data_IF_886579994608
#
_entry.id   IF_886579994608
#
_cell.length_a   1.000
_cell.length_b   1.000
_cell.length_c   1.000
_cell.angle_alpha   90.00
_cell.angle_beta   90.00
_cell.angle_gamma   90.00
#
_symmetry.space_group_name_H-M   'P 1'
#
loop_
_entity.id
_entity.type
_entity.pdbx_description
1 polymer ?
#
# COMPACT_ATOMS: atom_id res chain seq x y z
N UNK A 1 -63.54 -49.53 -37.14
CA UNK A 1 -63.00 -49.32 -36.05
C UNK A 1 -61.15 -48.68 -36.09
N UNK A 2 -60.75 -47.47 -35.69
CA UNK A 2 -59.84 -46.51 -36.26
C UNK A 2 -59.34 -46.80 -34.83
N UNK A 3 -57.75 -47.64 -35.12
CA UNK A 3 -56.69 -47.34 -34.06
C UNK A 3 -55.89 -46.18 -34.54
N UNK A 4 -55.55 -44.84 -32.98
CA UNK A 4 -54.97 -43.93 -33.33
C UNK A 4 -53.69 -44.04 -32.43
N UNK A 5 -52.58 -44.40 -32.71
CA UNK A 5 -51.39 -44.74 -32.35
C UNK A 5 -50.67 -42.93 -32.20
N UNK A 6 -50.84 -42.85 -30.67
CA UNK A 6 -50.46 -41.41 -30.34
C UNK A 6 -48.78 -41.63 -30.16
N UNK A 7 -48.25 -41.15 -31.21
CA UNK A 7 -46.77 -40.87 -30.88
C UNK A 7 -46.35 -40.13 -29.65
N UNK A 8 -46.27 -39.89 -28.67
CA UNK A 8 -45.69 -39.07 -27.45
C UNK A 8 -44.23 -38.69 -28.01
N UNK A 9 -43.61 -37.56 -28.71
CA UNK A 9 -42.43 -36.73 -28.29
C UNK A 9 -42.28 -36.37 -27.66
N UNK A 10 -41.57 -37.18 -26.63
CA UNK A 10 -41.46 -35.98 -25.23
C UNK A 10 -39.91 -35.58 -25.96
N UNK A 11 -39.95 -34.12 -26.05
CA UNK A 11 -39.34 -33.05 -26.09
C UNK A 11 -38.67 -33.30 -24.75
N UNK A 12 -37.46 -33.37 -24.63
CA UNK A 12 -36.32 -33.15 -23.88
C UNK A 12 -35.75 -31.64 -23.85
N UNK A 13 -36.70 -31.35 -23.10
CA UNK A 13 -36.21 -29.85 -22.44
C UNK A 13 -34.67 -29.97 -22.01
N UNK A 14 -33.63 -29.83 -22.40
CA UNK A 14 -32.50 -28.99 -22.42
C UNK A 14 -32.57 -28.08 -21.93
N UNK A 15 -32.88 -28.01 -20.41
CA UNK A 15 -32.67 -26.67 -19.42
C UNK A 15 -31.45 -26.27 -19.75
N UNK A 16 -31.28 -25.16 -20.85
CA UNK A 16 -29.89 -24.28 -20.41
C UNK A 16 -29.79 -24.25 -19.40
N UNK A 17 -28.64 -24.65 -18.57
CA UNK A 17 -28.63 -23.72 -17.29
C UNK A 17 -27.98 -22.52 -17.63
N UNK A 18 -28.67 -21.25 -17.67
CA UNK A 18 -28.63 -20.36 -17.66
C UNK A 18 -26.87 -19.96 -17.32
N UNK A 19 -25.96 -19.54 -17.45
CA UNK A 19 -24.83 -19.72 -16.71
C UNK A 19 -24.87 -18.47 -15.42
N UNK A 20 -24.53 -18.68 -14.37
CA UNK A 20 -25.41 -17.93 -13.79
C UNK A 20 -24.46 -16.87 -13.39
N UNK A 21 -24.10 -15.42 -13.56
CA UNK A 21 -23.16 -14.54 -13.51
C UNK A 21 -22.27 -14.78 -12.54
N UNK A 22 -21.26 -15.24 -13.27
CA UNK A 22 -19.81 -15.02 -12.45
C UNK A 22 -20.18 -13.95 -10.76
N UNK A 23 -19.58 -14.69 -9.71
CA UNK A 23 -19.71 -13.54 -8.76
C UNK A 23 -18.67 -12.09 -8.98
N UNK A 24 -19.09 -11.08 -9.04
CA UNK A 24 -18.39 -9.91 -9.30
C UNK A 24 -16.99 -10.01 -7.83
N UNK A 25 -15.91 -10.00 -8.79
CA UNK A 25 -14.45 -9.70 -8.21
C UNK A 25 -14.93 -9.24 -6.84
N UNK A 26 -13.81 -9.22 -5.87
CA UNK A 26 -14.27 -8.64 -4.96
C UNK A 26 -12.84 -8.22 -3.89
N UNK A 27 -12.46 -6.90 -3.91
CA UNK A 27 -11.26 -6.18 -3.26
C UNK A 27 -11.21 -6.42 -2.04
N UNK A 28 -10.62 -6.54 -1.11
CA UNK A 28 -10.18 -6.30 0.30
C UNK A 28 -8.97 -5.48 0.55
N UNK A 29 -8.88 -4.74 1.39
CA UNK A 29 -7.57 -4.16 2.14
C UNK A 29 -7.80 -4.21 3.53
N UNK A 30 -6.40 -4.90 3.83
CA UNK A 30 -5.79 -5.12 5.42
C UNK A 30 -4.95 -4.07 5.80
N UNK A 31 -5.05 -3.27 6.86
CA UNK A 31 -3.47 -3.13 7.45
C UNK A 31 -3.39 -4.04 8.74
N UNK A 32 -2.29 -4.67 8.54
CA UNK A 32 -1.79 -6.14 9.08
C UNK A 32 -1.35 -5.31 10.59
N UNK A 33 -1.82 -5.55 11.44
CA UNK A 33 -1.32 -5.33 12.96
C UNK A 33 -1.13 -6.52 13.61
N UNK A 34 -0.20 -6.47 14.52
CA UNK A 34 0.15 -7.53 15.57
C UNK A 34 -0.63 -7.94 16.80
N UNK A 35 -1.77 -6.67 16.80
CA UNK A 35 -2.91 -6.51 17.71
C UNK A 35 -3.91 -6.23 17.35
N UNK A 36 -5.11 -7.17 16.46
CA UNK A 36 -6.32 -6.11 16.30
C UNK A 36 -7.32 -6.47 17.76
N UNK A 37 -7.35 -4.82 17.67
CA UNK A 37 -8.60 -4.18 18.68
C UNK A 37 -9.68 -4.07 18.20
N UNK A 38 -10.87 -4.84 18.04
CA UNK A 38 -12.31 -4.31 17.53
C UNK A 38 -12.67 -2.99 18.04
N UNK A 39 -12.57 -1.99 16.95
CA UNK A 39 -12.67 -0.23 17.41
C UNK A 39 -11.94 0.67 18.01
N UNK A 40 -10.68 0.21 17.43
CA UNK A 40 -9.48 1.40 17.72
C UNK A 40 -8.58 1.64 16.47
N UNK A 41 -8.50 2.63 16.36
CA UNK A 41 -7.32 2.60 14.97
C UNK A 41 -6.34 1.98 14.91
N UNK A 42 -6.02 1.73 13.74
CA UNK A 42 -4.40 1.07 14.48
C UNK A 42 -3.00 1.76 14.48
N UNK A 43 -2.37 1.92 15.88
CA UNK A 43 -1.73 2.72 15.84
C UNK A 43 -0.47 2.37 15.68
N UNK A 44 0.34 2.97 14.49
CA UNK A 44 1.99 2.69 13.88
C UNK A 44 2.66 3.93 14.15
N UNK A 45 3.85 3.41 14.49
CA UNK A 45 4.92 4.17 14.96
C UNK A 45 5.38 5.20 13.67
N UNK A 46 5.73 6.37 13.68
CA UNK A 46 6.15 7.05 13.20
C UNK A 46 7.39 6.57 12.42
N UNK A 47 8.23 6.02 13.09
CA UNK A 47 9.44 4.94 12.98
C UNK A 47 9.43 3.58 12.20
N UNK A 48 7.66 3.63 11.56
CA UNK A 48 7.44 2.38 11.05
C UNK A 48 6.48 2.20 9.90
N UNK A 49 6.97 1.09 8.41
CA UNK A 49 6.53 1.19 7.54
C UNK A 49 4.68 0.67 7.95
N UNK A 50 3.80 0.76 7.36
CA UNK A 50 2.63 0.47 7.16
C UNK A 50 2.32 -1.00 6.47
N UNK A 51 2.23 -2.05 7.25
CA UNK A 51 1.93 -3.28 6.38
C UNK A 51 0.37 -3.23 5.89
N UNK A 52 0.31 -3.46 4.77
CA UNK A 52 -1.09 -3.64 4.15
C UNK A 52 -0.98 -4.79 3.47
N UNK A 53 -2.31 -5.38 3.11
CA UNK A 53 -2.30 -6.86 2.36
C UNK A 53 -3.33 -6.37 1.73
N UNK A 54 -3.30 -6.61 0.22
CA UNK A 54 -4.77 -6.34 -0.37
C UNK A 54 -4.97 -7.86 -1.13
N UNK A 55 -6.17 -8.05 -0.71
CA UNK A 55 -6.94 -9.77 -1.75
C UNK A 55 -7.92 -9.19 -2.34
N UNK A 56 -7.67 -9.84 -3.68
CA UNK A 56 -8.58 -10.30 -4.57
C UNK A 56 -9.21 -11.64 -5.04
N UNK A 57 -10.17 -11.19 -4.50
CA UNK A 57 -11.07 -12.71 -4.75
C UNK A 57 -11.96 -12.55 -5.78
N UNK A 58 -11.57 -13.87 -6.66
CA UNK A 58 -11.57 -14.02 -7.87
C UNK A 58 -11.40 -15.01 -8.54
N UNK A 59 -11.36 -16.14 -9.28
CA UNK A 59 -10.55 -16.93 -10.03
C UNK A 59 -10.03 -16.40 -11.21
N UNK A 60 -8.76 -17.44 -11.16
CA UNK A 60 -7.76 -16.43 -11.62
C UNK A 60 -7.58 -15.87 -13.20
N UNK A 61 -8.57 -17.01 -14.17
CA UNK A 61 -8.87 -16.77 -15.44
C UNK A 61 -9.64 -15.57 -15.50
N UNK A 62 -10.20 -14.97 -14.43
CA UNK A 62 -11.45 -13.52 -14.36
C UNK A 62 -11.01 -12.57 -14.89
N UNK A 63 -9.74 -12.16 -13.55
CA UNK A 63 -9.24 -11.13 -13.79
C UNK A 63 -7.85 -11.00 -13.88
N UNK A 64 -7.15 -9.44 -13.88
CA UNK A 64 -5.58 -9.72 -14.26
C UNK A 64 -4.97 -10.21 -12.64
N UNK A 65 -3.65 -10.20 -13.05
CA UNK A 65 -3.04 -10.37 -12.17
C UNK A 65 -2.41 -9.55 -11.27
N UNK A 66 -2.70 -9.60 -9.74
CA UNK A 66 -2.22 -8.18 -8.93
C UNK A 66 -1.25 -7.95 -8.72
N UNK A 67 -0.96 -6.62 -8.94
CA UNK A 67 -0.09 -5.62 -9.54
C UNK A 67 0.38 -4.00 -8.97
N UNK A 68 1.03 -4.00 -7.90
CA UNK A 68 1.26 -2.87 -7.78
C UNK A 68 1.60 -1.67 -8.85
N UNK A 69 0.91 -0.68 -9.39
CA UNK A 69 0.96 0.30 -10.00
C UNK A 69 2.02 1.21 -9.77
N UNK A 70 2.96 2.22 -10.25
CA UNK A 70 4.18 2.76 -10.04
C UNK A 70 3.35 3.96 -9.90
N UNK A 71 3.85 4.65 -8.80
CA UNK A 71 3.46 6.40 -8.41
C UNK A 71 3.17 6.76 -9.74
N UNK A 72 2.22 7.71 -9.47
CA UNK A 72 2.03 8.99 -10.85
C UNK A 72 1.71 7.94 -12.39
N UNK A 73 1.98 6.83 -12.50
CA UNK A 73 1.54 5.92 -13.89
C UNK A 73 0.34 6.35 -13.81
N UNK A 74 -0.21 6.05 -15.38
CA UNK A 74 -1.28 5.87 -15.89
C UNK A 74 -2.09 4.42 -15.42
N UNK A 75 -3.04 4.76 -15.34
CA UNK A 75 -4.15 3.48 -14.95
C UNK A 75 -3.66 2.41 -15.48
N UNK A 76 -3.34 2.21 -17.12
CA UNK A 76 -3.25 1.30 -17.42
C UNK A 76 -1.35 0.14 -16.96
N UNK A 77 -0.69 0.71 -15.99
CA UNK A 77 0.29 0.26 -15.83
C UNK A 77 0.47 0.05 -14.66
N UNK A 78 0.29 -1.14 -14.05
CA UNK A 78 -0.08 -1.88 -13.13
C UNK A 78 -1.62 -1.68 -12.76
N UNK A 79 -2.53 -2.61 -12.06
CA UNK A 79 -3.71 -2.58 -11.28
C UNK A 79 -4.48 -2.30 -10.12
N UNK A 80 -3.23 -2.12 -8.98
CA UNK A 80 -3.27 -1.91 -7.96
C UNK A 80 -2.83 -0.99 -7.53
N UNK A 81 -4.04 -0.36 -6.61
CA UNK A 81 -3.11 1.27 -5.79
C UNK A 81 -3.51 1.35 -4.44
N UNK A 82 -2.43 1.37 -3.81
CA UNK A 82 -2.89 2.01 -2.31
C UNK A 82 -2.86 3.06 -2.16
N UNK A 83 -3.88 3.04 -1.45
CA UNK A 83 -4.70 5.08 -1.48
C UNK A 83 -4.59 5.63 -0.41
N UNK A 84 -4.55 6.38 0.33
CA UNK A 84 -4.10 7.31 1.44
C UNK A 84 -4.64 8.32 1.87
N UNK A 85 -5.75 7.99 2.65
CA UNK A 85 -6.55 9.72 2.51
C UNK A 85 -6.39 10.14 4.19
N UNK A 86 -6.08 11.60 4.45
CA UNK A 86 -6.21 12.13 6.29
C UNK A 86 -7.28 12.25 6.66
N UNK A 87 -7.95 11.59 7.75
CA UNK A 87 -9.04 11.85 8.58
C UNK A 87 -9.13 13.11 8.65
N UNK A 88 -9.05 13.98 8.16
CA UNK A 88 -9.59 15.52 7.80
C UNK A 88 -10.65 15.62 7.03
N UNK A 89 -11.48 17.05 7.10
CA UNK A 89 -12.37 17.52 5.91
C UNK A 89 -11.63 18.00 4.84
N UNK A 90 -12.51 17.35 3.86
CA UNK A 90 -11.65 17.03 2.61
C UNK A 90 -10.96 15.86 2.41
N UNK A 91 -10.89 14.67 3.18
CA UNK A 91 -10.02 13.67 3.11
C UNK A 91 -9.07 13.47 2.11
N UNK A 92 -7.99 14.96 1.68
CA UNK A 92 -7.58 14.81 0.97
C UNK A 92 -6.12 13.92 0.99
N UNK A 93 -6.04 13.44 -0.63
CA UNK A 93 -4.96 12.18 -0.74
C UNK A 93 -3.55 12.62 -0.25
N UNK A 94 -2.54 11.81 0.40
CA UNK A 94 -1.38 11.80 0.65
C UNK A 94 -0.11 11.01 -0.32
N UNK A 95 0.42 11.81 -0.40
CA UNK A 95 1.16 10.77 -1.24
C UNK A 95 2.34 9.65 -0.52
N UNK A 96 2.67 8.48 -1.00
CA UNK A 96 2.83 7.19 -0.42
C UNK A 96 4.01 6.73 -1.05
N UNK A 97 4.53 5.78 -0.69
CA UNK A 97 5.96 4.89 -1.27
C UNK A 97 5.91 3.41 -0.96
N UNK A 98 4.95 2.83 -1.55
CA UNK A 98 4.68 1.37 -1.45
C UNK A 98 5.62 0.36 -2.07
N UNK A 99 5.92 -0.34 -1.52
CA UNK A 99 6.65 -1.44 -2.30
C UNK A 99 6.09 -3.05 -1.26
N UNK A 100 6.71 -4.08 -2.18
CA UNK A 100 5.55 -4.78 -2.73
C UNK A 100 6.75 -5.96 -1.35
N UNK A 101 6.02 -6.76 -0.53
CA UNK A 101 7.04 -7.20 0.10
C UNK A 101 6.70 -8.81 -0.07
N UNK A 102 5.39 -9.41 -0.37
CA UNK A 102 5.32 -10.47 -0.95
C UNK A 102 4.07 -10.44 -1.36
N UNK A 103 3.69 -11.86 -2.48
CA UNK A 103 2.89 -12.16 -3.14
C UNK A 103 2.61 -13.41 -2.92
N UNK A 104 0.97 -14.01 -3.10
CA UNK A 104 0.61 -15.04 -3.16
C UNK A 104 -0.58 -15.25 -4.02
N UNK A 105 -1.05 -15.97 -4.82
CA UNK A 105 -1.80 -17.04 -5.63
C UNK A 105 -2.50 -17.83 -5.54
N UNK A 106 -3.56 -18.25 -4.75
CA UNK A 106 -4.31 -19.46 -4.74
C UNK A 106 -5.55 -19.61 -5.56
N UNK A 107 -6.48 -20.86 -5.68
CA UNK A 107 -7.24 -21.16 -6.80
C UNK A 107 -8.27 -20.19 -7.16
N UNK A 108 -8.90 -19.08 -5.94
CA UNK A 108 -9.46 -18.14 -6.40
C UNK A 108 -9.22 -16.66 -5.28
N UNK A 109 -7.75 -16.82 -4.86
CA UNK A 109 -7.16 -15.40 -4.07
C UNK A 109 -5.97 -15.20 -4.48
N UNK A 110 -6.22 -13.99 -5.00
CA UNK A 110 -4.65 -13.33 -5.13
C UNK A 110 -4.55 -12.24 -3.77
N UNK A 111 -3.24 -11.80 -3.43
CA UNK A 111 -2.80 -11.13 -2.34
C UNK A 111 -1.52 -10.57 -2.32
N UNK A 112 -1.32 -9.44 -2.46
CA UNK A 112 0.03 -8.43 -2.26
C UNK A 112 -0.21 -8.03 -1.40
N UNK A 113 0.95 -8.05 -0.36
CA UNK A 113 1.52 -7.61 0.78
C UNK A 113 2.16 -6.57 0.61
N UNK A 114 1.84 -5.16 1.00
CA UNK A 114 2.56 -4.44 0.54
C UNK A 114 3.19 -3.30 1.78
N UNK A 115 4.60 -3.15 1.92
CA UNK A 115 4.76 -1.85 2.59
C UNK A 115 5.19 -0.50 2.16
N UNK A 116 4.24 0.22 3.52
CA UNK A 116 4.16 1.30 2.83
C UNK A 116 4.84 2.32 3.66
N UNK A 117 5.41 3.74 2.99
CA UNK A 117 5.75 4.43 3.62
C UNK A 117 4.43 6.18 3.49
N UNK A 118 4.54 7.07 4.54
CA UNK A 118 4.13 7.63 4.16
C UNK A 118 4.71 8.81 4.52
N UNK A 119 5.46 9.33 3.77
CA UNK A 119 6.69 10.54 3.59
C UNK A 119 6.20 11.63 4.53
N UNK A 120 7.25 12.33 5.29
CA UNK A 120 7.03 13.58 5.41
C UNK A 120 7.88 14.76 4.05
N UNK A 121 7.39 15.80 4.08
CA UNK A 121 7.65 16.64 2.57
C UNK A 121 8.95 16.43 2.73
N UNK A 122 9.40 16.46 1.46
CA UNK A 122 11.00 16.63 1.28
C UNK A 122 11.76 17.74 1.73
N UNK A 123 10.94 18.88 1.81
CA UNK A 123 11.91 20.19 2.33
C UNK A 123 11.87 20.07 3.55
N UNK A 124 10.76 19.78 4.52
CA UNK A 124 10.94 19.11 5.64
C UNK A 124 12.04 18.17 6.34
N UNK A 125 12.03 16.99 5.62
CA UNK A 125 13.25 16.05 5.90
C UNK A 125 14.52 16.06 5.41
N UNK A 126 15.11 17.27 4.28
CA UNK A 126 16.44 17.47 4.26
C UNK A 126 16.59 18.38 5.27
N UNK A 127 15.50 19.49 5.71
CA UNK A 127 16.05 20.60 6.64
C UNK A 127 16.40 19.82 8.37
N UNK A 128 15.62 19.06 8.53
CA UNK A 128 15.54 17.99 9.78
C UNK A 128 17.69 17.07 9.63
N UNK A 129 17.73 16.94 8.40
CA UNK A 129 18.92 15.89 7.96
C UNK A 129 20.25 17.20 8.25
N UNK A 130 19.82 18.33 7.69
CA UNK A 130 20.38 19.54 7.43
C UNK A 130 21.21 19.32 8.98
N UNK A 131 20.06 19.88 9.85
CA UNK A 131 20.18 20.55 11.45
C UNK A 131 20.95 19.05 11.95
N UNK A 132 20.80 17.81 11.50
CA UNK A 132 21.32 16.94 12.49
C UNK A 132 23.16 16.71 12.27
N UNK A 133 23.37 17.06 11.00
CA UNK A 133 24.76 17.19 10.56
C UNK A 133 25.43 18.13 11.30
N UNK A 134 24.75 19.56 11.30
CA UNK A 134 25.67 20.94 11.87
C UNK A 134 25.58 20.49 13.66
N UNK A 135 24.88 19.99 14.25
CA UNK A 135 24.67 19.37 15.79
C UNK A 135 25.90 18.83 15.61
N UNK A 136 26.27 17.25 15.20
CA UNK A 136 27.10 16.37 14.94
C UNK A 136 28.76 17.25 15.04
N UNK A 137 28.70 18.00 14.08
CA UNK A 137 30.03 18.85 13.49
C UNK A 137 30.45 20.10 14.54
N UNK A 138 29.21 20.39 15.29
CA UNK A 138 29.56 21.20 16.16
C UNK A 138 30.45 19.95 17.75
N UNK A 139 29.21 19.20 18.13
CA UNK A 139 29.96 18.21 18.94
C UNK A 139 31.06 17.51 18.75
N UNK A 140 31.52 17.43 17.66
CA UNK A 140 32.71 16.57 17.03
C UNK A 140 33.52 17.57 17.60
N UNK A 141 33.86 19.31 17.32
CA UNK A 141 34.42 20.19 17.74
C UNK A 141 34.74 20.44 18.67
N UNK A 142 33.94 20.48 19.59
CA UNK A 142 33.74 20.50 21.20
C UNK A 142 34.62 18.99 21.81
N UNK A 143 34.48 18.31 20.83
CA UNK A 143 35.63 16.72 21.50
C UNK A 143 36.35 16.94 20.94
N UNK A 144 37.25 17.89 20.14
CA UNK A 144 38.81 17.30 19.45
C UNK A 144 39.00 16.46 18.22
N UNK A 145 37.80 16.24 17.97
CA UNK A 145 37.84 15.61 16.48
C UNK A 145 37.77 16.24 15.56
N UNK A 146 37.74 17.62 15.11
CA UNK A 146 37.11 18.81 14.53
C UNK A 146 37.44 17.96 13.09
N UNK A 147 38.85 17.98 13.17
CA UNK A 147 38.93 17.41 11.68
C UNK A 147 38.66 16.21 10.63
N UNK A 148 37.94 14.98 11.58
CA UNK A 148 37.65 13.57 11.15
C UNK A 148 36.19 14.44 10.66
N UNK A 149 35.57 15.75 10.82
CA UNK A 149 33.86 15.98 10.99
C UNK A 149 34.40 17.09 9.53
N UNK A 150 35.37 18.13 9.53
CA UNK A 150 35.33 18.70 8.52
C UNK A 150 35.85 17.63 7.28
N UNK A 151 36.12 16.28 6.83
CA UNK A 151 36.54 15.91 6.17
C UNK A 151 35.15 15.08 5.20
N UNK A 152 34.01 14.80 6.52
CA UNK A 152 32.69 15.22 6.32
C UNK A 152 31.70 16.10 5.33
N UNK A 153 32.86 16.99 6.07
CA UNK A 153 31.63 18.31 5.82
C UNK A 153 32.03 19.04 4.43
N UNK A 154 33.56 18.53 3.88
CA UNK A 154 33.88 18.91 2.19
C UNK A 154 32.71 18.01 1.87
N UNK A 155 32.54 16.65 2.18
CA UNK A 155 31.28 16.32 0.88
C UNK A 155 29.60 16.60 1.76
N UNK A 156 29.52 17.78 2.06
CA UNK A 156 28.59 17.65 2.75
C UNK A 156 27.27 17.02 1.91
N UNK A 157 27.10 17.74 0.81
CA UNK A 157 26.30 16.56 -0.85
C UNK A 157 25.87 15.88 -0.40
N UNK A 158 27.40 14.44 -0.61
CA UNK A 158 26.97 13.40 -0.31
C UNK A 158 26.55 12.59 0.96
N UNK A 159 26.89 13.55 1.84
CA UNK A 159 26.16 13.39 3.33
C UNK A 159 25.30 13.25 3.22
N UNK A 160 24.22 14.31 3.12
CA UNK A 160 22.60 15.02 3.12
C UNK A 160 22.07 13.61 2.11
N UNK A 161 23.09 13.39 0.83
CA UNK A 161 22.12 12.58 -0.03
C UNK A 161 22.23 11.12 0.50
N UNK A 162 23.08 10.47 1.39
CA UNK A 162 23.34 9.38 2.05
C UNK A 162 21.87 9.28 3.19
N UNK A 163 21.91 10.42 4.05
CA UNK A 163 21.06 10.09 5.10
C UNK A 163 19.71 10.29 4.48
N UNK A 164 19.68 10.87 3.36
CA UNK A 164 18.26 10.77 2.26
C UNK A 164 17.84 9.43 2.26
N UNK A 165 18.39 8.48 1.67
CA UNK A 165 18.33 7.13 1.73
C UNK A 165 17.64 6.18 2.29
N UNK A 166 18.47 6.71 3.63
CA UNK A 166 18.07 5.84 4.85
C UNK A 166 17.03 5.99 5.82
N UNK A 167 16.42 7.78 5.63
CA UNK A 167 15.60 8.24 6.76
C UNK A 167 13.96 7.73 6.53
N UNK A 168 13.99 7.46 7.34
CA UNK A 168 12.53 6.61 7.35
C UNK A 168 11.52 7.24 8.65
N UNK A 169 11.02 8.33 8.63
CA UNK A 169 10.21 8.69 9.46
C UNK A 169 8.55 9.18 8.59
N UNK A 170 7.41 8.41 8.93
CA UNK A 170 6.17 8.76 8.27
C UNK A 170 5.44 10.20 8.88
N UNK A 171 4.62 10.78 8.11
CA UNK A 171 4.51 11.95 8.74
C UNK A 171 3.21 11.18 9.86
N UNK A 172 2.93 12.08 10.66
CA UNK A 172 1.97 11.80 12.25
C UNK A 172 0.89 12.31 11.93
N UNK A 173 -0.23 11.65 11.97
CA UNK A 173 -1.59 12.01 12.25
C UNK A 173 -2.72 11.20 12.07
N UNK A 174 -4.02 11.31 11.85
CA UNK A 174 -4.61 9.72 11.58
C UNK A 174 -4.82 9.89 9.56
N UNK A 175 -5.09 8.68 9.61
CA UNK A 175 -5.41 8.32 8.16
C UNK A 175 -6.31 7.21 7.96
N UNK A 176 -6.88 7.45 6.16
CA UNK A 176 -7.70 6.01 5.86
C UNK A 176 -6.73 5.78 4.91
N UNK A 177 -6.76 4.39 5.29
CA UNK A 177 -5.97 3.44 3.80
C UNK A 177 -6.96 2.16 3.10
N UNK A 178 -6.76 2.93 1.72
CA UNK A 178 -7.84 1.91 0.79
C UNK A 178 -7.03 1.08 0.07
N UNK A 179 -7.83 -0.01 -0.66
CA UNK A 179 -6.91 -0.11 -1.72
C UNK A 179 -8.24 -0.11 -3.11
N UNK A 180 -7.58 0.68 -4.33
CA UNK A 180 -7.89 0.63 -5.55
C UNK A 180 -7.55 -0.52 -6.45
N UNK A 181 -8.93 -1.50 -7.44
CA UNK A 181 -8.11 -2.13 -8.86
C UNK A 181 -8.51 -2.08 -9.44
N UNK A 182 -8.53 -1.89 -10.82
CA UNK A 182 -8.57 -1.93 -12.04
C UNK A 182 -7.93 -2.86 -12.85
N UNK A 183 -9.42 -3.82 -13.38
CA UNK A 183 -9.03 -4.51 -14.88
C UNK A 183 -9.33 -4.34 -16.29
N UNK A 184 -8.28 -4.28 -17.58
CA UNK A 184 -8.32 -3.52 -18.59
C UNK A 184 -8.21 -4.62 -19.53
N UNK A 185 -7.76 -5.32 -19.55
CA UNK A 185 -6.74 -6.10 -20.53
C UNK A 185 -6.70 -7.33 -20.87
N UNK A 186 -6.91 -8.54 -19.90
CA UNK A 186 -6.55 -10.16 -19.85
C UNK A 186 -7.41 -11.00 -18.94
N UNK A 187 -8.35 -10.61 -18.59
CA UNK A 187 -9.76 -11.29 -18.22
C UNK A 187 -11.04 -11.00 -18.69
N UNK A 188 -11.61 -12.02 -18.43
CA UNK A 188 -13.31 -12.11 -18.40
C UNK A 188 -14.16 -10.60 -17.62
N UNK A 189 -13.71 -10.41 -16.99
CA UNK A 189 -14.08 -9.00 -16.08
C UNK A 189 -13.10 -7.65 -16.61
N UNK A 190 -13.85 -6.75 -16.34
CA UNK A 190 -12.99 -5.36 -16.63
C UNK A 190 -13.86 -4.59 -16.06
N UNK A 191 -13.24 -3.50 -15.75
CA UNK A 191 -13.65 -2.55 -14.29
C UNK A 191 -12.75 -1.96 -13.42
N UNK A 192 -13.80 -0.94 -12.02
CA UNK A 192 -12.86 -0.52 -11.09
C UNK A 192 -13.35 -1.08 -9.70
N UNK A 193 -12.72 -1.43 -9.15
CA UNK A 193 -13.29 -2.10 -7.58
C UNK A 193 -12.20 -0.72 -6.77
N UNK A 194 -12.88 -0.41 -5.60
CA UNK A 194 -11.85 0.15 -4.48
C UNK A 194 -12.66 -0.79 -3.43
N UNK A 195 -12.12 -1.10 -2.20
CA UNK A 195 -12.33 -1.54 -0.70
C UNK A 195 -13.04 -1.08 -0.59
N UNK A 196 -14.11 -2.01 0.17
CA UNK A 196 -15.51 -1.79 0.67
C UNK A 196 -15.31 -0.71 1.89
N UNK A 197 -14.44 -0.46 3.00
CA UNK A 197 -13.93 -0.29 3.97
C UNK A 197 -12.60 0.41 4.21
N UNK A 198 -12.60 2.00 4.15
CA UNK A 198 -10.80 2.03 4.44
C UNK A 198 -10.40 1.69 6.21
N UNK A 199 -9.16 1.19 5.85
CA UNK A 199 -8.43 0.85 7.70
C UNK A 199 -8.50 2.38 8.11
N UNK A 200 -8.96 2.83 9.41
CA UNK A 200 -8.33 4.08 10.28
C UNK A 200 -7.24 3.29 10.40
N UNK A 201 -6.09 3.90 10.78
CA UNK A 201 -4.68 3.88 11.34
C UNK A 201 -4.44 5.30 11.91
N UNK A 202 -3.53 5.38 12.80
CA UNK A 202 -3.03 6.73 13.42
C UNK A 202 -1.32 6.47 13.72
N UNK A 203 -0.84 7.24 12.80
CA UNK A 203 0.79 7.23 13.13
C UNK A 203 1.25 8.35 14.29
N UNK A 204 1.69 8.11 15.21
CA UNK A 204 1.97 8.39 16.42
C UNK A 204 3.09 9.04 15.86
N UNK A 205 3.70 9.55 16.91
CA UNK A 205 5.30 10.26 17.24
C UNK A 205 5.60 9.73 17.91
N UNK A 206 6.79 8.43 17.72
CA UNK A 206 7.89 7.98 19.23
C UNK A 206 8.86 8.74 19.25
N UNK A 207 9.66 8.94 18.71
CA UNK A 207 10.56 9.57 18.84
C UNK A 207 11.32 10.40 17.06
N UNK A 208 12.41 11.07 16.61
CA UNK A 208 12.80 11.46 15.43
C UNK A 208 13.71 10.42 15.20
N UNK A 209 14.13 10.01 14.05
CA UNK A 209 14.70 9.35 13.13
C UNK A 209 16.22 9.15 13.84
N UNK A 210 16.53 10.30 14.13
CA UNK A 210 18.37 10.56 14.62
C UNK A 210 17.98 10.67 16.22
N UNK A 211 16.93 10.34 16.53
CA UNK A 211 17.33 9.63 18.14
C UNK A 211 17.75 8.26 18.15
N UNK A 212 17.35 7.21 17.18
CA UNK A 212 17.64 6.08 17.58
C UNK A 212 19.22 6.02 17.98
N UNK A 213 19.06 4.74 18.96
CA UNK A 213 20.43 4.42 19.45
C UNK A 213 21.70 4.74 17.82
N UNK A 214 21.23 4.01 16.88
CA UNK A 214 22.20 4.06 15.60
C UNK A 214 22.79 5.22 15.24
N UNK A 215 22.38 6.45 15.80
CA UNK A 215 23.20 7.56 15.42
C UNK A 215 22.60 8.76 16.47
N UNK A 216 22.96 8.03 17.58
CA UNK A 216 23.96 8.61 19.25
C UNK A 216 25.33 8.23 19.34
#
# INVERSE_FOLDING_TARGET
MSWAIALAITAAASGQTQPQPAAAPTLTCSVLNETPREREPIRISNLKRVLVRAALIAPPATVDPLRLRPPGAPPQDGNLAVIVRRIAAGRPMVATRPIVIAQATETNRQSLDVSLEIPIDAATRRANIERFLERLGRESTAAGKGEVFQRLAQDHATAVATFERMYMENLVGDFEVACAYASHERGTWNGDLESPAPNPIQVFFESAFFDQREFR
#
